data_IF_134923474686
#
_entry.id   IF_134923474686
#
_cell.length_a   1.000
_cell.length_b   1.000
_cell.length_c   1.000
_cell.angle_alpha   90.00
_cell.angle_beta   90.00
_cell.angle_gamma   90.00
#
_symmetry.space_group_name_H-M   'P 1'
#
loop_
_entity.id
_entity.type
_entity.pdbx_description
1 polymer ?
2 non-polymer ?
3 water ?
#
# COMPACT_ATOMS: atom_id res chain seq x y z
N UNK A 1 -3.29 -10.64 -13.09
CA UNK A 1 -3.98 -10.05 -11.92
C UNK A 1 -5.35 -9.49 -12.28
N UNK A 2 -6.43 -9.72 -11.57
CA UNK A 2 -7.80 -9.27 -11.85
C UNK A 2 -7.81 -7.77 -12.07
N UNK A 3 -8.25 -7.31 -13.24
CA UNK A 3 -8.32 -5.90 -13.54
C UNK A 3 -9.29 -5.17 -12.61
N UNK A 4 -10.42 -5.72 -12.22
CA UNK A 4 -11.36 -5.08 -11.36
C UNK A 4 -10.77 -4.99 -9.94
N UNK A 5 -10.03 -5.94 -9.48
CA UNK A 5 -9.34 -5.87 -8.18
C UNK A 5 -8.39 -4.66 -8.18
N UNK A 6 -7.59 -4.51 -9.24
CA UNK A 6 -6.66 -3.37 -9.29
C UNK A 6 -7.37 -2.07 -9.38
N UNK A 7 -8.44 -1.98 -10.17
CA UNK A 7 -9.21 -0.78 -10.28
C UNK A 7 -9.85 -0.38 -8.92
N UNK A 8 -10.36 -1.39 -8.24
CA UNK A 8 -10.91 -1.16 -6.92
C UNK A 8 -9.84 -0.64 -5.98
N UNK A 9 -8.66 -1.25 -6.08
CA UNK A 9 -7.57 -0.85 -5.20
C UNK A 9 -7.08 0.56 -5.48
N UNK A 10 -7.08 0.95 -6.78
CA UNK A 10 -6.70 2.32 -7.13
C UNK A 10 -7.62 3.30 -6.50
N UNK A 11 -8.95 2.99 -6.51
CA UNK A 11 -9.95 3.85 -5.93
C UNK A 11 -9.75 3.97 -4.40
N UNK A 12 -9.51 2.84 -3.73
CA UNK A 12 -9.30 2.89 -2.31
C UNK A 12 -8.06 3.73 -2.02
N UNK A 13 -6.99 3.60 -2.88
CA UNK A 13 -5.78 4.33 -2.67
C UNK A 13 -6.03 5.81 -2.80
N UNK A 14 -6.72 6.23 -3.88
CA UNK A 14 -7.02 7.62 -4.02
C UNK A 14 -7.79 8.19 -2.84
N UNK A 15 -8.73 7.42 -2.31
CA UNK A 15 -9.60 7.93 -1.24
C UNK A 15 -8.95 7.97 0.09
N UNK A 16 -7.91 7.14 0.32
CA UNK A 16 -7.40 6.94 1.68
C UNK A 16 -5.92 7.06 1.85
N UNK A 17 -5.12 6.90 0.78
CA UNK A 17 -3.70 6.75 0.92
C UNK A 17 -2.89 7.82 0.22
N UNK A 18 -3.43 8.43 -0.81
CA UNK A 18 -2.67 9.39 -1.58
C UNK A 18 -2.33 10.67 -0.84
N UNK A 19 -3.02 10.91 0.31
CA UNK A 19 -2.71 12.01 1.14
C UNK A 19 -1.27 11.97 1.69
N UNK A 20 -0.80 10.73 1.94
CA UNK A 20 0.56 10.58 2.46
C UNK A 20 1.47 9.84 1.47
N UNK A 21 0.90 9.20 0.44
CA UNK A 21 1.71 8.42 -0.46
C UNK A 21 1.50 8.87 -1.91
N UNK A 22 1.28 10.14 -2.14
CA UNK A 22 1.12 10.66 -3.50
C UNK A 22 2.29 10.17 -4.32
N UNK A 23 1.99 9.70 -5.54
CA UNK A 23 3.00 9.26 -6.46
C UNK A 23 3.70 8.00 -6.05
N UNK A 24 3.22 7.30 -5.01
CA UNK A 24 3.93 6.17 -4.44
C UNK A 24 5.03 6.53 -3.52
N UNK A 25 5.16 7.81 -3.15
CA UNK A 25 6.19 8.28 -2.26
C UNK A 25 5.69 8.31 -0.81
N UNK A 26 6.32 9.12 0.02
CA UNK A 26 5.87 9.22 1.42
C UNK A 26 6.14 10.66 1.88
N UNK A 27 5.08 11.45 2.03
CA UNK A 27 5.28 12.82 2.43
C UNK A 27 5.48 13.02 3.91
N UNK A 28 5.34 11.94 4.68
CA UNK A 28 5.55 12.00 6.11
C UNK A 28 6.94 11.58 6.51
N UNK A 29 7.40 10.46 5.95
CA UNK A 29 8.74 9.92 6.23
C UNK A 29 9.30 9.54 4.89
N UNK A 30 10.10 10.44 4.28
CA UNK A 30 10.34 10.39 2.84
C UNK A 30 10.92 9.16 2.34
N UNK A 31 11.79 8.45 3.08
CA UNK A 31 12.44 7.29 2.56
C UNK A 31 11.54 6.09 2.40
N UNK A 32 10.44 6.05 3.24
CA UNK A 32 9.67 4.80 3.35
C UNK A 32 8.51 4.82 2.38
N UNK A 33 8.88 4.81 1.10
CA UNK A 33 7.92 4.91 0.01
C UNK A 33 7.26 3.60 -0.33
N UNK A 34 6.41 3.64 -1.35
CA UNK A 34 5.73 2.47 -1.82
C UNK A 34 6.43 1.88 -3.04
N UNK A 35 7.67 2.34 -3.32
CA UNK A 35 8.43 1.82 -4.43
C UNK A 35 9.11 0.55 -4.05
N UNK A 36 9.43 -0.33 -5.00
CA UNK A 36 9.93 -1.67 -4.70
C UNK A 36 11.17 -1.63 -3.86
N UNK A 37 12.16 -0.79 -4.20
CA UNK A 37 13.39 -0.87 -3.43
C UNK A 37 13.20 -0.39 -1.99
N UNK A 38 12.35 0.57 -1.74
CA UNK A 38 12.07 1.03 -0.40
C UNK A 38 11.34 -0.03 0.39
N UNK A 39 10.31 -0.64 -0.22
CA UNK A 39 9.60 -1.72 0.48
C UNK A 39 10.55 -2.84 0.82
N UNK A 40 11.39 -3.26 -0.10
CA UNK A 40 12.33 -4.34 0.18
C UNK A 40 13.22 -3.94 1.35
N UNK A 41 13.66 -2.68 1.43
CA UNK A 41 14.58 -2.24 2.45
C UNK A 41 13.97 -2.03 3.82
N UNK A 42 12.70 -1.54 3.84
CA UNK A 42 12.12 -1.08 5.09
C UNK A 42 10.92 -1.80 5.54
N UNK A 43 10.12 -2.46 4.71
CA UNK A 43 8.89 -3.07 5.20
C UNK A 43 9.22 -4.41 5.81
N UNK A 44 8.70 -4.64 7.03
CA UNK A 44 8.89 -5.95 7.64
C UNK A 44 8.21 -6.99 6.76
N UNK A 45 8.98 -7.98 6.33
CA UNK A 45 8.53 -9.00 5.44
C UNK A 45 8.93 -8.73 4.02
N UNK A 46 9.40 -7.54 3.68
CA UNK A 46 9.84 -7.22 2.33
C UNK A 46 8.69 -7.09 1.35
N UNK A 47 8.99 -7.26 0.07
CA UNK A 47 8.04 -6.98 -0.99
C UNK A 47 7.17 -8.19 -1.22
N UNK A 48 6.13 -8.34 -0.40
CA UNK A 48 5.12 -9.37 -0.53
C UNK A 48 3.74 -8.76 -0.29
N UNK A 49 2.73 -9.40 -0.86
CA UNK A 49 1.39 -8.98 -0.62
C UNK A 49 1.09 -9.11 0.85
N UNK A 50 1.51 -10.22 1.47
CA UNK A 50 1.24 -10.44 2.89
C UNK A 50 1.85 -9.31 3.71
N UNK A 51 3.05 -8.91 3.40
CA UNK A 51 3.72 -7.87 4.18
C UNK A 51 3.01 -6.54 4.09
N UNK A 52 2.60 -6.19 2.85
CA UNK A 52 1.91 -4.98 2.56
C UNK A 52 0.57 -5.00 3.33
N UNK A 53 -0.19 -6.05 3.14
CA UNK A 53 -1.49 -6.16 3.77
C UNK A 53 -1.34 -6.08 5.29
N UNK A 54 -0.31 -6.70 5.84
CA UNK A 54 -0.15 -6.68 7.28
C UNK A 54 0.00 -5.25 7.77
N UNK A 55 0.86 -4.46 7.10
CA UNK A 55 1.04 -3.08 7.53
C UNK A 55 -0.17 -2.24 7.27
N UNK A 56 -0.87 -2.44 6.16
CA UNK A 56 -2.12 -1.69 5.92
C UNK A 56 -3.11 -2.02 7.08
N UNK A 57 -3.22 -3.31 7.43
CA UNK A 57 -4.13 -3.68 8.50
C UNK A 57 -3.71 -3.11 9.84
N UNK A 58 -2.44 -3.22 10.21
CA UNK A 58 -2.03 -3.02 11.58
C UNK A 58 -1.22 -1.78 11.86
N UNK A 59 -0.87 -1.03 10.80
CA UNK A 59 -0.19 0.22 11.00
C UNK A 59 1.23 0.08 11.40
N UNK A 60 1.99 1.21 11.44
CA UNK A 60 3.33 1.26 11.91
C UNK A 60 3.73 2.69 12.13
N UNK A 61 4.10 3.12 13.32
CA UNK A 61 4.51 4.47 13.49
C UNK A 61 3.40 5.43 13.14
N UNK A 62 3.72 6.37 12.21
CA UNK A 62 2.74 7.36 11.76
C UNK A 62 1.90 6.83 10.56
N UNK A 63 2.10 5.59 10.17
CA UNK A 63 1.27 4.86 9.16
C UNK A 63 0.08 4.40 9.99
N UNK A 64 -1.09 4.86 9.68
CA UNK A 64 -2.26 4.42 10.41
C UNK A 64 -2.60 2.95 10.14
N UNK A 65 -3.24 2.28 11.12
CA UNK A 65 -3.82 0.94 10.91
C UNK A 65 -5.17 1.12 10.27
N UNK A 66 -5.53 0.28 9.31
CA UNK A 66 -6.77 0.41 8.56
C UNK A 66 -7.74 -0.73 8.82
N UNK A 67 -7.38 -1.79 9.58
CA UNK A 67 -8.29 -2.92 9.70
C UNK A 67 -9.66 -2.56 10.35
N UNK A 68 -9.69 -1.48 11.10
CA UNK A 68 -10.93 -1.11 11.76
C UNK A 68 -11.56 0.03 11.00
N UNK A 69 -11.02 0.41 9.80
CA UNK A 69 -11.54 1.51 9.05
C UNK A 69 -12.03 1.19 7.64
N UNK A 70 -11.50 0.16 7.02
CA UNK A 70 -11.78 -0.32 5.70
C UNK A 70 -12.21 -1.77 5.83
N UNK A 71 -13.16 -2.15 4.94
CA UNK A 71 -13.54 -3.57 4.94
C UNK A 71 -12.50 -4.47 4.36
N UNK A 72 -12.54 -5.79 4.46
CA UNK A 72 -11.56 -6.74 4.03
C UNK A 72 -11.42 -6.59 2.54
N UNK A 73 -12.47 -6.35 1.73
CA UNK A 73 -12.36 -6.27 0.28
C UNK A 73 -11.53 -5.03 -0.09
N UNK A 74 -11.73 -3.94 0.54
CA UNK A 74 -10.96 -2.70 0.28
C UNK A 74 -9.53 -2.91 0.70
N UNK A 75 -9.23 -3.55 1.81
CA UNK A 75 -7.88 -3.79 2.22
C UNK A 75 -7.19 -4.71 1.24
N UNK A 76 -7.88 -5.76 0.79
CA UNK A 76 -7.30 -6.68 -0.17
C UNK A 76 -7.01 -5.91 -1.49
N UNK A 77 -7.99 -5.12 -1.90
CA UNK A 77 -7.80 -4.45 -3.20
C UNK A 77 -6.67 -3.46 -3.09
N UNK A 78 -6.60 -2.62 -2.06
CA UNK A 78 -5.56 -1.59 -2.02
C UNK A 78 -4.21 -2.24 -1.84
N UNK A 79 -4.13 -3.39 -1.12
CA UNK A 79 -2.85 -4.09 -0.96
C UNK A 79 -2.41 -4.61 -2.29
N UNK A 80 -3.31 -5.23 -3.05
CA UNK A 80 -2.93 -5.68 -4.38
C UNK A 80 -2.54 -4.56 -5.33
N UNK A 81 -3.17 -3.41 -5.22
CA UNK A 81 -2.78 -2.22 -6.03
C UNK A 81 -1.39 -1.82 -5.66
N UNK A 82 -1.08 -1.66 -4.37
CA UNK A 82 0.22 -1.24 -3.98
C UNK A 82 1.25 -2.27 -4.42
N UNK A 83 1.01 -3.55 -4.21
CA UNK A 83 1.93 -4.56 -4.64
C UNK A 83 2.20 -4.47 -6.15
N UNK A 84 1.11 -4.37 -6.91
CA UNK A 84 1.26 -4.31 -8.37
C UNK A 84 2.06 -3.09 -8.81
N UNK A 85 1.73 -1.98 -8.23
CA UNK A 85 2.47 -0.74 -8.53
C UNK A 85 3.94 -0.87 -8.24
N UNK A 86 4.23 -1.42 -7.07
CA UNK A 86 5.61 -1.55 -6.64
C UNK A 86 6.39 -2.55 -7.47
N UNK A 87 5.82 -3.77 -7.53
CA UNK A 87 6.60 -4.87 -8.14
C UNK A 87 6.83 -4.61 -9.62
N UNK A 88 5.90 -3.94 -10.27
CA UNK A 88 5.94 -3.66 -11.70
C UNK A 88 6.46 -2.25 -12.04
N UNK A 89 6.88 -1.54 -10.97
CA UNK A 89 7.45 -0.21 -11.15
C UNK A 89 6.52 0.71 -11.90
N UNK A 90 5.28 0.82 -11.48
CA UNK A 90 4.26 1.58 -12.14
C UNK A 90 3.98 2.90 -11.58
N UNK A 91 4.59 3.28 -10.46
CA UNK A 91 4.28 4.54 -9.86
C UNK A 91 4.71 5.72 -10.67
X LIG B 1 4.39 3.20 5.25
X LIG B 1 0.62 1.64 2.60
X LIG B 1 -2.02 5.36 4.22
X LIG B 1 1.88 7.21 6.35
X LIG B 1 3.57 2.46 4.43
X LIG B 1 3.98 1.25 3.75
X LIG B 1 2.93 0.76 3.07
X LIG B 1 1.87 1.70 3.23
X LIG B 1 2.81 -0.48 2.25
X LIG B 1 5.40 0.65 3.90
X LIG B 1 6.35 1.50 3.00
X LIG B 1 7.79 1.25 3.30
X LIG B 1 8.68 1.67 2.45
X LIG B 1 8.18 0.72 4.33
X LIG B 1 -0.40 2.56 2.77
X LIG B 1 -1.72 2.38 2.22
X LIG B 1 -2.48 3.38 2.73
X LIG B 1 -1.66 4.19 3.57
X LIG B 1 -2.11 1.30 1.23
X LIG B 1 -3.99 3.66 2.50
X LIG B 1 -4.88 2.59 2.98
X LIG B 1 -1.16 6.20 4.86
X LIG B 1 -1.56 7.53 5.35
X LIG B 1 -0.44 8.05 5.91
X LIG B 1 0.63 7.06 5.81
X LIG B 1 -2.92 8.16 5.15
X LIG B 1 -0.25 9.45 6.49
X LIG B 1 -1.17 9.88 7.52
X LIG B 1 2.88 6.28 6.25
X LIG B 1 4.12 6.32 6.97
X LIG B 1 4.80 5.22 6.69
X LIG B 1 4.00 4.39 5.82
X LIG B 1 4.52 7.49 7.87
X LIG B 1 6.15 4.78 7.28
X LIG B 1 5.87 3.83 8.49
X LIG B 1 7.15 3.52 9.16
X LIG B 1 7.81 2.49 8.85
X LIG B 1 7.57 4.31 10.01
X LIG B 1 2.27 2.72 4.05
X LIG B 1 -0.38 3.65 3.61
X LIG B 1 0.16 5.95 5.16
X LIG B 1 2.82 5.05 5.60
X LIG B 1 1.21 4.35 4.61
#
# INVERSE_FOLDING_TARGET
VDAELLADGKKVFAGNCAACHLGGNNSVLADKTLKKDAIEKYLEGGLTLEAIKYQVNNGKGAMPAWADRLDEDDIEAVSNYVYDQAVNSKW
HEM CHA CHB CHC CHD C1A C2A C3A C4A CMA CAA CBA CGA O1A O2A C1B C2B C3B C4B CMB CAB CBB C1C C2C C3C C4C CMC CAC CBC C1D C2D C3D C4D CMD CAD CBD CGD O1D O2D NA NB NC ND FE
#
